data_IF_515135335954
#
_entry.id   IF_515135335954
#
_cell.length_a   1.000
_cell.length_b   1.000
_cell.length_c   1.000
_cell.angle_alpha   90.00
_cell.angle_beta   90.00
_cell.angle_gamma   90.00
#
_symmetry.space_group_name_H-M   'P 1'
#
loop_
_entity.id
_entity.type
_entity.pdbx_description
1 polymer ?
#
# COMPACT_ATOMS: atom_id res chain seq x y z
N UNK A 1 19.16 31.94 -15.41
CA UNK A 1 18.13 31.08 -14.82
C UNK A 1 18.17 30.71 -13.50
N UNK A 2 17.76 31.23 -12.57
CA UNK A 2 18.14 30.60 -10.97
C UNK A 2 17.30 29.77 -10.54
N UNK A 3 17.86 28.72 -10.33
CA UNK A 3 17.41 27.58 -9.99
C UNK A 3 16.28 27.72 -8.88
N UNK A 4 14.82 27.41 -9.14
CA UNK A 4 13.80 27.59 -8.01
C UNK A 4 14.39 26.42 -6.94
N UNK A 5 15.12 26.27 -5.91
CA UNK A 5 15.18 25.80 -5.41
C UNK A 5 13.67 24.66 -5.05
N UNK A 6 14.23 23.13 -4.41
CA UNK A 6 12.37 22.89 -4.22
C UNK A 6 12.11 23.09 -3.02
N UNK A 7 10.89 23.68 -2.38
CA UNK A 7 10.41 24.16 -1.26
C UNK A 7 10.48 22.82 -0.40
N UNK A 8 10.28 22.47 0.96
CA UNK A 8 10.84 21.35 1.94
C UNK A 8 9.25 21.57 2.43
N UNK A 9 8.77 20.37 2.64
CA UNK A 9 7.96 19.51 3.23
C UNK A 9 8.02 18.65 4.33
N UNK A 10 7.82 18.25 5.54
CA UNK A 10 7.96 17.64 6.68
C UNK A 10 7.06 16.29 6.13
N UNK A 11 8.15 15.25 6.40
CA UNK A 11 7.86 13.51 6.57
C UNK A 11 6.22 13.56 6.57
N UNK A 12 5.73 14.50 8.48
CA UNK A 12 4.63 14.54 8.60
C UNK A 12 3.64 14.65 7.55
N UNK A 13 3.82 16.14 6.86
CA UNK A 13 2.63 16.41 6.41
C UNK A 13 2.76 15.75 5.17
N UNK A 14 3.92 15.50 4.20
CA UNK A 14 3.84 14.56 3.28
C UNK A 14 3.49 12.60 3.33
N UNK A 15 3.27 12.51 4.38
CA UNK A 15 2.80 10.89 5.16
C UNK A 15 1.46 11.44 5.49
N UNK A 16 0.78 12.39 5.94
CA UNK A 16 -0.46 12.94 6.06
C UNK A 16 -1.31 12.82 4.41
N UNK A 17 -0.63 13.37 3.72
CA UNK A 17 -1.12 13.62 2.18
C UNK A 17 -1.36 12.86 1.72
N UNK A 18 0.03 11.56 1.65
CA UNK A 18 0.07 10.38 1.14
C UNK A 18 -1.10 9.37 1.81
N UNK A 19 -1.18 9.31 3.23
CA UNK A 19 -2.43 8.51 3.58
C UNK A 19 -3.79 8.64 3.17
N UNK A 20 -3.84 10.06 3.43
CA UNK A 20 -5.71 10.52 2.76
C UNK A 20 -5.63 10.18 1.25
N UNK A 21 -4.71 10.14 0.42
CA UNK A 21 -4.77 10.50 -0.95
C UNK A 21 -5.29 8.63 -1.39
N UNK A 22 -4.30 8.37 -0.83
CA UNK A 22 -4.18 6.46 -1.11
C UNK A 22 -5.31 5.93 -1.09
N UNK A 23 -5.54 6.25 1.02
CA UNK A 23 -6.99 5.89 0.87
C UNK A 23 -8.30 5.58 0.23
N UNK A 24 -8.35 7.71 -0.19
CA UNK A 24 -9.26 7.98 -1.56
C UNK A 24 -9.30 7.12 -2.46
N UNK A 25 -8.39 6.80 -2.79
CA UNK A 25 -7.98 6.20 -3.98
C UNK A 25 -8.19 5.05 -4.07
N UNK A 26 -7.96 4.34 -3.07
CA UNK A 26 -8.65 2.51 -3.00
C UNK A 26 -10.17 2.11 -2.70
N UNK A 27 -10.05 3.44 -1.27
CA UNK A 27 -12.18 3.43 -1.64
C UNK A 27 -12.39 3.56 -2.86
N UNK A 28 -12.22 4.12 -3.78
CA UNK A 28 -12.90 4.62 -4.97
C UNK A 28 -13.17 3.61 -5.88
N UNK A 29 -11.47 2.27 -6.04
CA UNK A 29 -11.45 1.39 -6.82
C UNK A 29 -11.17 -0.04 -6.30
N UNK A 30 -12.33 0.30 -5.07
CA UNK A 30 -12.58 -1.13 -4.42
C UNK A 30 -13.83 -2.09 -5.18
N UNK A 31 -14.79 -1.38 -5.28
CA UNK A 31 -15.49 -2.34 -6.33
C UNK A 31 -15.42 -2.78 -7.33
N UNK A 32 -13.77 -2.24 -8.13
CA UNK A 32 -13.31 -3.02 -9.07
C UNK A 32 -12.25 -4.53 -8.54
N UNK A 33 -12.13 -3.89 -7.39
CA UNK A 33 -11.02 -4.70 -7.08
C UNK A 33 -12.15 -6.30 -6.42
N UNK A 34 -12.86 -6.17 -5.72
CA UNK A 34 -14.17 -7.01 -5.32
C UNK A 34 -14.30 -7.66 -6.24
N UNK A 35 -14.29 -6.81 -7.43
CA UNK A 35 -14.95 -8.25 -9.00
C UNK A 35 -14.33 -9.07 -8.99
N UNK A 36 -12.61 -8.80 -9.19
CA UNK A 36 -12.08 -9.33 -9.35
C UNK A 36 -12.34 -10.97 -8.05
N UNK A 37 -11.92 -10.45 -7.17
CA UNK A 37 -12.95 -11.69 -6.01
C UNK A 37 -13.96 -12.65 -6.49
N UNK A 38 -14.90 -12.13 -6.70
CA UNK A 38 -16.19 -12.51 -6.75
C UNK A 38 -16.08 -13.38 -8.14
N UNK A 39 -15.67 -12.65 -9.27
CA UNK A 39 -15.26 -13.26 -10.49
C UNK A 39 -14.48 -14.79 -10.78
N UNK A 40 -13.20 -14.36 -9.58
CA UNK A 40 -12.54 -15.78 -9.74
C UNK A 40 -12.73 -16.70 -8.70
N UNK A 41 -13.14 -16.96 -7.50
CA UNK A 41 -13.64 -17.19 -6.45
C UNK A 41 -15.13 -17.73 -5.85
N UNK A 42 -16.44 -17.02 -6.70
CA UNK A 42 -17.74 -17.69 -6.59
C UNK A 42 -17.73 -17.48 -5.04
N UNK A 43 -18.41 -18.73 -5.00
CA UNK A 43 -19.59 -19.18 -3.76
C UNK A 43 -18.25 -19.37 -2.57
N UNK A 44 -17.10 -19.42 -3.15
CA UNK A 44 -15.86 -19.66 -2.00
C UNK A 44 -15.26 -18.18 -1.61
N UNK A 45 -15.99 -17.18 -2.35
CA UNK A 45 -15.31 -15.55 -1.79
C UNK A 45 -15.34 -15.33 -0.40
N UNK A 46 -14.45 -14.82 0.34
CA UNK A 46 -14.46 -14.19 1.47
C UNK A 46 -15.49 -13.26 1.36
N UNK A 47 -16.04 -12.96 2.82
CA UNK A 47 -16.88 -11.49 2.78
C UNK A 47 -16.17 -11.00 2.44
N UNK A 48 -16.61 -9.28 1.53
CA UNK A 48 -16.36 -8.34 1.41
C UNK A 48 -15.67 -7.56 2.35
N UNK A 49 -16.19 -7.41 3.57
CA UNK A 49 -15.07 -6.42 4.49
C UNK A 49 -13.87 -7.20 5.02
N UNK A 50 -13.84 -8.68 4.64
CA UNK A 50 -12.82 -9.65 5.18
C UNK A 50 -11.26 -8.89 3.81
N UNK A 51 -11.89 -9.16 2.97
CA UNK A 51 -11.25 -8.72 1.91
C UNK A 51 -10.83 -7.12 1.89
N UNK A 52 -11.73 -6.24 1.93
CA UNK A 52 -11.07 -4.67 2.24
C UNK A 52 -9.99 -5.18 3.61
N UNK A 53 -10.36 -5.70 4.65
CA UNK A 53 -9.20 -5.19 6.00
C UNK A 53 -8.09 -6.29 5.49
N UNK A 54 -8.06 -6.73 4.81
CA UNK A 54 -6.84 -7.39 4.12
C UNK A 54 -6.21 -6.33 2.90
N UNK A 55 -6.92 -6.05 2.12
CA UNK A 55 -6.27 -4.98 1.16
C UNK A 55 -5.64 -3.65 1.59
N UNK A 56 -6.62 -3.18 2.28
CA UNK A 56 -5.87 -1.37 3.18
C UNK A 56 -4.73 -1.74 3.53
N UNK A 57 -4.13 -2.35 4.26
CA UNK A 57 -3.07 -2.44 4.72
C UNK A 57 -1.73 -2.74 3.85
N UNK A 58 -2.07 -3.32 3.18
CA UNK A 58 -1.42 -4.07 1.62
C UNK A 58 -1.22 -3.00 0.93
N UNK A 59 -2.27 -1.70 0.35
CA UNK A 59 -2.29 -0.97 -0.44
C UNK A 59 -1.48 0.49 0.15
N UNK A 60 -1.48 0.89 1.67
CA UNK A 60 -0.70 1.42 2.37
C UNK A 60 0.85 0.58 2.20
N UNK A 61 1.14 0.07 3.00
CA UNK A 61 2.42 -0.69 2.42
C UNK A 61 2.99 -0.54 1.05
N UNK A 62 2.30 -1.07 -0.34
CA UNK A 62 2.89 -0.90 -1.32
C UNK A 62 2.91 0.75 -1.66
N UNK A 63 2.22 1.38 -0.99
CA UNK A 63 2.47 2.70 -1.92
C UNK A 63 3.65 3.94 -0.72
N UNK A 64 4.24 3.52 0.39
CA UNK A 64 5.25 3.88 0.39
C UNK A 64 6.73 2.91 0.69
N UNK A 65 6.70 2.10 -0.24
CA UNK A 65 7.85 1.51 -1.16
C UNK A 65 8.82 2.26 -1.95
N UNK A 66 8.20 3.26 -2.71
CA UNK A 66 9.24 3.79 -3.46
C UNK A 66 9.99 4.25 -2.45
N UNK A 67 9.18 5.44 -1.59
CA UNK A 67 10.27 5.87 -0.18
C UNK A 67 11.76 5.59 -0.25
N UNK A 68 11.92 4.29 -0.36
CA UNK A 68 13.13 3.68 0.19
C UNK A 68 14.18 3.56 -0.98
N UNK A 69 13.46 3.46 -1.86
CA UNK A 69 14.23 3.95 -3.29
C UNK A 69 14.68 5.32 -4.24
N UNK A 70 13.97 6.09 -2.99
CA UNK A 70 13.99 7.74 -3.87
C UNK A 70 15.03 8.35 -2.89
N UNK A 71 14.97 7.94 -1.46
CA UNK A 71 15.30 8.81 -0.19
C UNK A 71 16.73 7.63 0.76
N UNK A 72 16.25 6.52 0.54
CA UNK A 72 16.74 5.37 0.98
C UNK A 72 15.94 4.85 2.75
N UNK A 73 16.86 4.11 3.35
CA UNK A 73 16.41 2.83 4.54
C UNK A 73 15.58 4.27 5.44
N UNK A 74 16.92 5.21 6.20
CA UNK A 74 16.36 5.74 6.76
C UNK A 74 14.86 6.67 6.85
N UNK A 75 14.85 7.66 5.53
CA UNK A 75 13.68 8.25 5.41
C UNK A 75 12.75 7.10 4.98
N UNK A 76 12.67 5.88 4.67
CA UNK A 76 11.43 4.72 4.36
C UNK A 76 11.13 4.43 6.27
N UNK A 77 12.01 4.17 6.84
CA UNK A 77 11.53 4.07 8.41
C UNK A 77 11.00 5.34 8.98
N UNK A 78 11.21 6.46 8.69
CA UNK A 78 10.65 7.86 9.37
C UNK A 78 9.49 7.82 8.66
N UNK A 79 8.91 7.40 7.54
CA UNK A 79 7.50 7.47 6.89
C UNK A 79 6.61 6.50 7.29
N UNK A 80 7.24 5.36 7.57
CA UNK A 80 6.91 4.00 8.27
C UNK A 80 6.22 4.32 9.36
N UNK A 81 6.79 5.00 10.28
CA UNK A 81 6.59 5.39 11.82
C UNK A 81 5.42 6.14 11.74
N UNK A 82 5.48 7.49 10.78
CA UNK A 82 4.28 8.15 10.82
C UNK A 82 2.82 7.28 10.21
N UNK A 83 3.28 6.12 9.38
CA UNK A 83 2.25 5.36 9.18
C UNK A 83 1.29 4.82 9.83
N UNK A 84 2.26 4.31 11.04
CA UNK A 84 1.63 3.82 12.34
C UNK A 84 1.11 4.62 13.18
N UNK A 85 1.88 6.12 13.62
CA UNK A 85 0.65 6.82 13.91
C UNK A 85 -0.58 7.33 13.42
N UNK A 86 -0.56 7.60 11.72
CA UNK A 86 -2.08 7.60 11.17
C UNK A 86 -3.20 6.47 11.28
N UNK A 87 -2.35 5.71 11.24
CA UNK A 87 -3.00 4.07 11.58
C UNK A 87 -3.67 4.44 13.02
N UNK A 88 -3.15 4.00 13.92
CA UNK A 88 -3.86 4.52 15.12
C UNK A 88 -4.27 5.41 15.87
N UNK A 89 -4.43 6.44 14.90
CA UNK A 89 -5.28 7.64 15.32
C UNK A 89 -6.86 7.34 14.26
N UNK A 90 -6.46 6.90 13.25
CA UNK A 90 -7.64 6.59 12.47
C UNK A 90 -8.39 5.77 12.54
N UNK A 91 -8.25 4.28 13.12
CA UNK A 91 -9.16 3.17 13.11
C UNK A 91 -9.51 2.30 14.43
N UNK A 92 -9.43 2.67 15.25
CA UNK A 92 -9.80 2.31 16.66
C UNK A 92 -11.40 1.76 16.29
N UNK A 93 -11.53 0.54 16.87
CA UNK A 93 -10.93 -0.40 17.87
C UNK A 93 -10.24 -1.27 16.50
N UNK A 94 -10.03 -1.45 15.47
CA UNK A 94 -9.36 -2.27 14.54
C UNK A 94 -7.69 -1.77 14.51
N UNK A 95 -7.00 -1.56 15.71
CA UNK A 95 -5.89 -0.62 14.53
C UNK A 95 -4.67 -1.56 14.94
N UNK A 96 -4.91 -2.13 15.98
CA UNK A 96 -3.94 -3.38 16.19
C UNK A 96 -3.72 -4.37 14.68
N UNK A 97 -5.05 -5.28 14.65
CA UNK A 97 -5.12 -5.66 13.30
C UNK A 97 -4.56 -4.73 12.31
N UNK A 98 -4.54 -3.86 11.90
CA UNK A 98 -4.40 -3.16 11.02
C UNK A 98 -3.05 -2.85 10.67
N UNK A 99 -2.47 -2.35 11.83
CA UNK A 99 -0.93 -2.05 12.47
C UNK A 99 0.06 -3.39 11.68
N UNK A 100 -0.46 -4.39 12.56
CA UNK A 100 0.10 -5.75 12.40
C UNK A 100 -0.03 -6.22 11.10
N UNK A 101 -1.27 -6.24 9.95
CA UNK A 101 -0.99 -6.57 8.46
C UNK A 101 -0.15 -5.34 7.72
N UNK A 102 -0.29 -3.99 8.34
CA UNK A 102 0.56 -2.80 7.50
C UNK A 102 2.16 -3.65 7.40
N UNK A 103 2.53 -3.86 9.15
CA UNK A 103 3.73 -4.48 8.89
C UNK A 103 4.14 -5.69 9.08
N UNK A 104 3.52 -6.95 7.86
CA UNK A 104 3.65 -7.87 7.62
C UNK A 104 3.52 -7.91 5.81
N UNK A 105 2.51 -6.76 5.40
CA UNK A 105 2.82 -6.31 4.02
C UNK A 105 4.59 -5.53 3.94
N UNK A 106 4.82 -4.73 4.80
CA UNK A 106 6.06 -4.36 4.06
C UNK A 106 7.28 -5.05 4.40
N UNK A 107 7.14 -5.99 5.28
CA UNK A 107 8.15 -7.35 4.94
C UNK A 107 7.61 -8.36 3.93
N UNK A 108 7.09 -8.46 3.04
CA UNK A 108 6.51 -9.41 2.17
C UNK A 108 6.65 -8.57 1.21
N UNK A 109 6.49 -7.48 0.97
CA UNK A 109 6.98 -6.70 0.05
C UNK A 109 8.67 -6.69 -0.38
N UNK A 110 9.23 -6.60 0.98
CA UNK A 110 10.94 -6.87 0.50
C UNK A 110 11.33 -8.25 0.27
N UNK A 111 10.31 -9.47 0.56
CA UNK A 111 11.06 -10.72 0.43
C UNK A 111 10.47 -10.88 -1.23
N UNK A 112 8.99 -10.43 -1.36
CA UNK A 112 9.10 -10.54 -3.18
C UNK A 112 9.62 -9.82 -4.16
N UNK A 113 10.26 -8.79 -3.76
CA UNK A 113 11.46 -7.90 -4.62
C UNK A 113 12.71 -8.75 -4.78
N UNK A 114 13.18 -9.34 -3.18
CA UNK A 114 14.37 -10.21 -3.45
C UNK A 114 13.67 -11.49 -4.33
N UNK A 115 12.85 -12.05 -4.18
CA UNK A 115 12.80 -13.08 -4.77
C UNK A 115 12.14 -13.29 -6.71
N UNK A 116 11.90 -11.23 -6.93
CA UNK A 116 11.68 -10.81 -8.05
C UNK A 116 10.59 -11.96 -8.12
N UNK A 117 9.37 -11.70 -7.78
CA UNK A 117 7.98 -12.33 -7.99
C UNK A 117 7.10 -10.70 -8.12
N UNK A 118 6.71 -10.28 -9.29
CA UNK A 118 5.71 -9.32 -8.96
C UNK A 118 4.63 -9.75 -8.51
N UNK A 119 4.04 -10.70 -8.52
CA UNK A 119 2.74 -11.01 -7.94
C UNK A 119 2.95 -11.64 -6.20
N UNK A 120 3.86 -11.76 -5.54
CA UNK A 120 4.31 -12.38 -5.04
C UNK A 120 3.52 -11.42 -3.72
N UNK A 121 3.11 -10.15 -3.38
CA UNK A 121 2.03 -9.94 -2.49
C UNK A 121 0.98 -10.22 -2.73
N UNK A 122 0.31 -10.23 -3.67
CA UNK A 122 -0.73 -10.47 -4.30
C UNK A 122 -1.38 -12.22 -3.75
N UNK A 123 -0.61 -12.97 -4.50
CA UNK A 123 -0.71 -13.97 -3.78
C UNK A 123 -0.61 -14.22 -2.19
N UNK A 124 0.20 -13.84 -1.34
CA UNK A 124 -0.02 -13.87 -0.10
C UNK A 124 -1.06 -13.13 0.46
N UNK A 125 -1.62 -12.11 -0.10
CA UNK A 125 -3.11 -11.13 0.27
C UNK A 125 -3.90 -12.45 -0.28
N UNK A 126 -4.10 -12.97 -1.45
CA UNK A 126 -4.96 -14.11 -1.68
C UNK A 126 -4.90 -15.66 -0.45
N UNK A 127 -4.05 -16.21 -0.02
CA UNK A 127 -3.85 -16.97 0.87
C UNK A 127 -3.80 -16.34 2.63
N UNK A 128 -4.30 -15.49 2.72
CA UNK A 128 -4.15 -14.69 3.81
C UNK A 128 -5.96 -14.92 3.95
N UNK A 129 -6.58 -15.00 2.82
CA UNK A 129 -7.67 -15.01 2.74
C UNK A 129 -8.77 -16.20 2.63
N UNK A 130 -7.53 -16.94 2.87
CA UNK A 130 -7.73 -18.36 2.90
C UNK A 130 -8.20 -19.23 1.20
N UNK A 131 -7.61 -18.72 0.69
CA UNK A 131 -7.92 -18.54 -1.16
C UNK A 131 -6.74 -19.07 -1.62
N UNK A 132 -6.88 -19.89 -2.82
CA UNK A 132 -5.66 -21.00 -3.34
C UNK A 132 -5.36 -19.97 -4.66
N UNK A 133 -4.24 -18.90 -4.62
CA UNK A 133 -3.74 -18.17 -5.57
C UNK A 133 -4.02 -18.83 -7.10
N UNK A 134 -4.44 -18.10 -7.95
CA UNK A 134 -5.04 -18.34 -9.41
C UNK A 134 -3.96 -17.56 -10.15
N UNK A 135 -2.77 -17.74 -11.18
CA UNK A 135 -1.96 -17.04 -11.95
C UNK A 135 -2.88 -15.99 -12.37
N UNK A 136 -3.35 -15.59 -12.93
CA UNK A 136 -4.39 -14.36 -13.82
C UNK A 136 -5.21 -13.79 -12.48
N UNK A 137 -5.71 -14.56 -11.64
CA UNK A 137 -6.34 -13.80 -10.67
C UNK A 137 -4.90 -12.51 -9.47
N UNK A 138 -3.61 -13.08 -9.69
CA UNK A 138 -2.76 -12.54 -8.99
C UNK A 138 -2.29 -11.62 -9.47
N UNK A 139 -2.11 -11.91 -11.21
CA UNK A 139 -1.41 -10.95 -11.86
C UNK A 139 -2.43 -9.68 -11.90
N UNK A 140 -3.90 -9.70 -11.79
CA UNK A 140 -4.94 -8.53 -12.19
C UNK A 140 -4.75 -8.19 -10.88
N UNK A 141 -4.47 -8.79 -9.68
CA UNK A 141 -4.87 -8.39 -8.74
C UNK A 141 -3.55 -6.81 -8.16
N UNK A 142 -2.09 -7.90 -8.47
CA UNK A 142 -0.99 -7.02 -8.43
C UNK A 142 -1.16 -6.01 -9.50
N UNK A 143 -1.78 -6.00 -10.34
CA UNK A 143 -1.93 -4.76 -11.47
C UNK A 143 -2.78 -3.84 -11.00
N UNK A 144 -3.69 -4.19 -9.99
CA UNK A 144 -4.96 -3.44 -9.77
C UNK A 144 -4.59 -2.43 -8.70
N UNK A 145 -4.00 -3.28 -7.63
CA UNK A 145 -3.09 -2.20 -6.10
C UNK A 145 -2.20 -1.68 -7.08
N UNK A 146 -1.18 -2.04 -7.96
CA UNK A 146 -0.09 -1.10 -8.21
C UNK A 146 -0.40 0.14 -9.09
N UNK A 147 -1.47 0.07 -9.81
CA UNK A 147 -2.01 1.24 -10.05
C UNK A 147 -2.63 2.41 -9.16
N UNK A 148 -3.11 1.62 -8.29
CA UNK A 148 -3.39 2.63 -7.06
C UNK A 148 -2.56 3.26 -6.45
N UNK A 149 -1.29 3.30 -6.91
CA UNK A 149 0.16 3.52 -5.82
C UNK A 149 0.42 4.60 -6.92
N UNK A 150 0.00 5.69 -6.87
CA UNK A 150 0.28 7.09 -8.16
C UNK A 150 1.34 6.72 -7.95
N UNK A 151 2.16 8.05 -8.51
CA UNK A 151 3.76 8.34 -8.37
C UNK A 151 4.00 9.50 -7.21
N UNK A 152 2.87 9.35 -6.06
CA UNK A 152 2.94 10.39 -5.26
C UNK A 152 4.28 10.55 -4.59
N UNK A 153 5.43 9.76 -4.25
CA UNK A 153 6.90 9.76 -3.99
C UNK A 153 7.24 10.69 -5.26
N UNK A 154 7.45 10.22 -5.93
CA UNK A 154 7.93 10.82 -7.18
C UNK A 154 7.64 12.35 -7.65
N UNK A 155 6.29 12.54 -7.24
CA UNK A 155 5.83 13.73 -7.58
C UNK A 155 6.36 15.06 -6.42
N UNK A 156 6.62 14.50 -5.45
CA UNK A 156 6.81 14.97 -4.37
C UNK A 156 8.69 15.15 -4.16
N UNK A 157 9.39 14.54 -4.65
CA UNK A 157 10.84 14.80 -4.30
C UNK A 157 10.80 15.36 -5.44
N UNK A 158 10.05 15.75 -6.69
CA UNK A 158 10.12 16.43 -8.00
C UNK A 158 10.06 18.29 -7.18
N UNK A 159 8.91 18.02 -6.30
CA UNK A 159 8.30 19.67 -5.57
C UNK A 159 9.33 20.06 -4.56
N UNK A 160 9.64 19.15 -3.91
CA UNK A 160 9.94 19.24 -2.27
C UNK A 160 11.58 18.41 -1.89
N UNK A 161 11.91 19.07 -1.00
CA UNK A 161 12.97 18.65 -0.27
C UNK A 161 11.99 17.55 0.78
N UNK A 162 12.12 16.37 1.15
CA UNK A 162 12.13 16.21 2.38
C UNK A 162 12.87 16.11 3.86
N UNK A 163 12.27 16.73 4.65
CA UNK A 163 13.00 17.21 6.31
C UNK A 163 11.92 16.59 7.35
#
# INVERSE_FOLDING_TARGET
>A
MWPFGKSSISIVAATTEFYVGISAAFEKNYEAILATFHTAYDENCPADEAIYMELMPAVWALGIEPVQNIWGEHEFKRVRSEMLVKINQSHAPMTEFLVERFLRHTQLLREGIRNGSATYNADHIIKQLGLAPQPMTSIKLASQLAMLVLPYWKEVDQKYRLF
#
